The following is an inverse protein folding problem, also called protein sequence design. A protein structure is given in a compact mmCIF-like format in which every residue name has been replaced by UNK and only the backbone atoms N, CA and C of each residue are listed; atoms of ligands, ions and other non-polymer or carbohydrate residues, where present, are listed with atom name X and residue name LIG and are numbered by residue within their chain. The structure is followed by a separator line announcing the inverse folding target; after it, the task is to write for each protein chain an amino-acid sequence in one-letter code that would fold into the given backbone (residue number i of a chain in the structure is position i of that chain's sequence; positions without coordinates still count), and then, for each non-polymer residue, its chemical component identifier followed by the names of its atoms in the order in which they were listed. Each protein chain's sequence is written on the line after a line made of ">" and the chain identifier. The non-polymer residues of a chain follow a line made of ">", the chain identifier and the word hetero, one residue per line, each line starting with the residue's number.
data_IF_909341449729
#
_entry.id   IF_909341449729
#
_cell.length_a   1.000
_cell.length_b   1.000
_cell.length_c   1.000
_cell.angle_alpha   90.00
_cell.angle_beta   90.00
_cell.angle_gamma   90.00
#
_symmetry.space_group_name_H-M   'P 1'
#
loop_
_entity.id
_entity.type
_entity.pdbx_description
1 polymer ?
#
# COMPACT_ATOMS: atom_id res chain seq x y z
N UNK A 1 32.40 8.22 69.05
CA UNK A 1 31.64 7.52 68.64
C UNK A 1 30.87 8.46 67.77
N UNK A 2 30.48 9.38 68.26
CA UNK A 2 29.40 10.46 67.18
C UNK A 2 30.09 10.52 65.84
N UNK A 3 31.20 10.68 65.55
CA UNK A 3 31.93 11.32 64.36
C UNK A 3 31.45 9.94 63.84
N UNK A 4 31.80 8.66 63.97
CA UNK A 4 31.59 6.99 63.70
C UNK A 4 30.14 7.05 62.64
N UNK A 5 29.19 7.31 63.44
CA UNK A 5 28.05 6.99 63.16
C UNK A 5 27.11 8.35 62.50
N UNK A 6 27.91 9.43 62.17
CA UNK A 6 27.55 10.40 61.69
C UNK A 6 27.94 10.06 59.90
N UNK A 7 29.85 9.42 59.94
CA UNK A 7 29.64 9.06 58.60
C UNK A 7 29.18 7.79 58.25
N UNK A 8 28.68 7.06 58.89
CA UNK A 8 28.03 5.41 58.31
C UNK A 8 26.53 6.63 58.31
N UNK A 9 25.95 7.13 58.55
CA UNK A 9 24.41 8.09 58.44
C UNK A 9 25.08 8.66 56.89
N UNK A 10 25.92 9.76 56.24
CA UNK A 10 26.19 10.11 55.20
C UNK A 10 26.30 9.16 54.60
N UNK A 11 27.22 7.89 54.54
CA UNK A 11 27.54 6.78 53.77
C UNK A 11 26.06 6.08 53.26
N UNK A 12 24.96 6.14 54.25
CA UNK A 12 23.84 5.49 53.48
C UNK A 12 23.27 6.15 53.45
N UNK A 13 23.02 7.79 53.76
CA UNK A 13 21.79 8.46 52.83
C UNK A 13 22.64 8.77 51.58
N UNK A 14 24.09 8.80 51.41
CA UNK A 14 24.66 8.95 49.47
C UNK A 14 24.23 7.26 48.69
N UNK A 15 24.43 6.47 49.56
CA UNK A 15 23.75 4.48 49.16
C UNK A 15 22.36 5.05 48.62
N UNK A 16 21.37 5.39 49.56
CA UNK A 16 20.22 5.76 49.12
C UNK A 16 19.87 6.60 47.77
N UNK A 17 20.49 8.08 47.79
CA UNK A 17 20.34 8.88 46.93
C UNK A 17 20.83 8.11 45.40
N UNK A 18 21.71 7.23 45.69
CA UNK A 18 22.54 6.89 43.90
C UNK A 18 21.91 5.70 43.95
N UNK A 19 21.35 5.08 44.73
CA UNK A 19 19.88 3.96 44.44
C UNK A 19 18.44 4.81 44.08
N UNK A 20 18.12 6.06 44.64
CA UNK A 20 17.10 6.19 43.74
C UNK A 20 17.33 6.82 42.68
N UNK A 21 18.56 7.88 42.43
CA UNK A 21 19.16 8.32 41.03
C UNK A 21 19.10 7.03 39.96
N UNK A 22 19.56 6.07 40.12
CA UNK A 22 19.35 4.95 39.53
C UNK A 22 18.09 4.06 39.02
N UNK A 23 17.22 4.41 39.87
CA UNK A 23 16.03 4.11 39.88
C UNK A 23 15.05 4.97 38.86
N UNK A 24 15.09 6.20 39.02
CA UNK A 24 14.54 7.20 38.42
C UNK A 24 15.46 7.09 36.64
N UNK A 25 16.36 6.52 36.99
CA UNK A 25 17.15 6.58 35.65
C UNK A 25 16.67 5.49 34.67
N UNK A 26 16.28 4.69 35.26
CA UNK A 26 15.75 3.28 35.21
C UNK A 26 14.48 3.48 34.06
N UNK A 27 13.66 4.13 34.78
CA UNK A 27 11.97 4.49 34.30
C UNK A 27 12.45 6.04 33.68
N UNK A 28 12.81 6.92 33.48
CA UNK A 28 13.24 7.52 32.71
C UNK A 28 13.66 7.12 31.15
N UNK A 29 14.71 6.02 31.03
CA UNK A 29 15.00 5.00 29.86
C UNK A 29 13.96 4.13 29.37
N UNK A 30 13.27 3.68 30.32
CA UNK A 30 11.84 2.54 29.75
C UNK A 30 10.76 3.85 29.32
N UNK A 31 11.20 4.85 29.85
CA UNK A 31 9.94 5.60 28.99
C UNK A 31 10.39 6.46 27.85
N UNK A 32 11.60 6.41 27.67
CA UNK A 32 12.40 6.89 26.31
C UNK A 32 12.03 5.80 24.99
N UNK A 33 12.72 4.42 25.58
CA UNK A 33 12.38 3.25 24.83
C UNK A 33 10.81 2.90 24.14
N UNK A 34 9.59 3.55 25.31
CA UNK A 34 8.40 2.94 24.75
C UNK A 34 8.23 4.45 24.06
N UNK A 35 8.59 5.83 23.59
CA UNK A 35 8.68 6.62 22.75
C UNK A 35 9.07 6.45 21.32
N UNK A 36 10.00 5.84 21.47
CA UNK A 36 11.12 5.47 20.46
C UNK A 36 10.30 4.04 19.83
N UNK A 37 10.41 3.54 20.42
CA UNK A 37 9.10 2.07 19.51
C UNK A 37 7.98 2.62 19.46
N UNK A 38 7.09 3.69 20.00
CA UNK A 38 5.67 3.86 19.33
C UNK A 38 6.10 4.77 18.15
N UNK A 39 7.56 5.90 17.89
CA UNK A 39 7.41 6.63 17.10
C UNK A 39 7.85 5.63 15.69
N UNK A 40 8.74 4.75 15.93
CA UNK A 40 9.10 3.53 14.99
C UNK A 40 7.80 3.15 14.27
N UNK A 41 6.99 2.27 15.31
CA UNK A 41 5.77 1.57 14.97
C UNK A 41 5.07 2.45 13.95
N UNK A 42 4.87 4.07 14.44
CA UNK A 42 3.93 4.61 13.63
C UNK A 42 4.52 5.18 12.37
N UNK A 43 6.02 5.45 12.03
CA UNK A 43 6.56 5.21 11.07
C UNK A 43 6.62 4.07 10.10
N UNK A 44 6.36 3.20 10.37
CA UNK A 44 6.28 2.05 10.03
C UNK A 44 5.51 1.71 9.30
N UNK A 45 3.90 2.12 9.90
CA UNK A 45 2.45 1.72 9.46
C UNK A 45 2.48 2.82 8.76
N UNK A 46 2.55 3.97 8.88
CA UNK A 46 2.65 5.19 7.57
C UNK A 46 3.79 4.62 6.28
N UNK A 47 4.89 4.19 5.94
CA UNK A 47 5.59 3.84 5.13
C UNK A 47 4.74 2.43 4.38
N UNK A 48 4.09 1.62 5.24
CA UNK A 48 3.45 0.25 4.57
C UNK A 48 2.13 1.42 3.98
N UNK A 49 0.97 2.37 4.57
CA UNK A 49 0.05 2.98 4.14
C UNK A 49 0.50 3.29 2.72
N UNK A 50 1.78 4.39 2.63
CA UNK A 50 1.94 4.89 1.57
C UNK A 50 2.02 3.92 0.64
N UNK A 51 2.47 2.61 0.76
CA UNK A 51 3.78 1.84 -0.57
C UNK A 51 2.28 1.19 -0.75
N UNK A 52 1.28 0.91 -0.22
CA UNK A 52 -0.64 0.29 -0.73
C UNK A 52 -0.99 1.22 -1.53
N UNK A 53 -0.91 2.72 -1.00
CA UNK A 53 -1.50 3.81 -1.95
C UNK A 53 -0.49 3.57 -2.78
N UNK A 54 0.28 3.54 -3.33
CA UNK A 54 1.16 3.51 -4.64
C UNK A 54 1.00 2.42 -5.76
N UNK A 55 0.78 1.33 -4.47
CA UNK A 55 0.38 -0.05 -5.27
C UNK A 55 -0.90 -0.05 -5.97
N UNK A 56 -2.14 0.43 -5.12
CA UNK A 56 -3.19 0.50 -5.68
C UNK A 56 -3.61 1.65 -6.81
N UNK A 57 -2.74 2.48 -6.41
CA UNK A 57 -2.50 3.61 -7.59
C UNK A 57 -1.94 3.22 -8.87
N UNK A 58 -1.20 2.43 -8.98
CA UNK A 58 -0.70 1.87 -10.07
C UNK A 58 -1.56 0.54 -10.88
N UNK A 59 -1.67 -0.02 -9.49
CA UNK A 59 -3.00 -1.31 -10.50
C UNK A 59 -4.47 -0.74 -10.81
N UNK A 60 -4.95 0.58 -10.27
CA UNK A 60 -5.56 1.22 -10.82
C UNK A 60 -5.76 1.73 -12.26
N UNK A 61 -4.53 2.61 -12.97
CA UNK A 61 -3.95 2.90 -13.78
C UNK A 61 -3.75 1.59 -14.79
N UNK A 62 -3.21 0.61 -14.56
CA UNK A 62 -2.90 -0.88 -15.15
C UNK A 62 -4.24 -1.01 -15.69
N UNK A 63 -5.41 -0.78 -14.94
CA UNK A 63 -6.61 -1.77 -15.15
C UNK A 63 -7.51 -0.30 -16.23
N UNK A 64 -7.77 0.84 -15.35
CA UNK A 64 -7.82 1.84 -16.69
C UNK A 64 -7.41 1.49 -18.45
N UNK A 65 -6.02 1.30 -18.57
CA UNK A 65 -5.70 0.92 -19.41
C UNK A 65 -5.83 -0.31 -20.24
N UNK A 66 -5.77 -1.25 -19.32
CA UNK A 66 -6.67 -2.71 -19.71
C UNK A 66 -7.92 -2.14 -20.48
N UNK A 67 -8.78 -1.83 -19.61
CA UNK A 67 -9.99 -1.45 -20.05
C UNK A 67 -10.12 -0.43 -21.13
N UNK A 68 -9.24 0.23 -21.33
CA UNK A 68 -9.02 1.25 -22.62
C UNK A 68 -8.68 0.72 -23.69
N UNK A 69 -7.96 -0.80 -23.53
CA UNK A 69 -7.44 -1.28 -24.93
C UNK A 69 -8.47 -2.70 -24.96
N UNK A 70 -8.97 -3.08 -24.25
CA UNK A 70 -10.23 -3.75 -24.04
C UNK A 70 -11.44 -3.13 -25.08
N UNK A 71 -11.73 -1.96 -24.65
CA UNK A 71 -12.44 -1.51 -25.77
C UNK A 71 -12.17 -1.10 -27.20
N UNK A 72 -10.83 -0.53 -27.71
CA UNK A 72 -10.73 -0.63 -28.42
C UNK A 72 -10.58 -1.49 -29.38
N UNK A 73 -10.57 -2.51 -28.31
CA UNK A 73 -9.93 -4.38 -29.20
C UNK A 73 -11.82 -4.40 -29.69
N UNK A 74 -12.78 -4.45 -28.78
CA UNK A 74 -13.57 -4.33 -29.05
C UNK A 74 -14.35 -3.90 -30.04
N UNK A 75 -14.19 -2.73 -29.81
CA UNK A 75 -14.66 -2.03 -31.07
C UNK A 75 -14.63 -2.35 -32.45
N UNK A 76 -12.53 -2.50 -32.61
CA UNK A 76 -12.18 -2.89 -33.77
C UNK A 76 -12.40 -4.61 -34.38
N UNK A 77 -13.03 -5.52 -33.49
CA UNK A 77 -13.71 -6.67 -33.54
C UNK A 77 -15.19 -6.46 -34.47
N UNK A 78 -15.72 -5.42 -33.82
CA UNK A 78 -17.11 -4.88 -34.21
C UNK A 78 -17.02 -4.51 -35.90
N UNK A 79 -16.23 -3.16 -35.34
CA UNK A 79 -15.81 -2.63 -37.33
C UNK A 79 -15.89 -3.92 -38.15
N UNK A 80 -14.89 -5.11 -38.26
CA UNK A 80 -14.66 -6.61 -38.60
C UNK A 80 -15.65 -7.03 -39.02
N UNK A 81 -16.37 -7.26 -37.99
CA UNK A 81 -17.92 -8.50 -37.85
C UNK A 81 -18.34 -7.15 -38.63
N UNK A 82 -18.98 -5.72 -38.92
CA UNK A 82 -19.67 -5.27 -39.61
C UNK A 82 -19.45 -5.10 -41.09
N UNK A 83 -18.00 -4.95 -41.27
CA UNK A 83 -17.45 -5.02 -42.90
C UNK A 83 -17.83 -6.66 -42.99
N UNK A 84 -17.37 -7.96 -42.83
CA UNK A 84 -17.50 -8.88 -42.94
C UNK A 84 -19.28 -9.17 -43.32
N UNK A 85 -19.89 -8.82 -42.54
CA UNK A 85 -21.32 -8.73 -42.20
C UNK A 85 -22.24 -8.13 -44.32
N UNK A 86 -21.48 -6.83 -44.14
CA UNK A 86 -21.67 -6.04 -45.07
C UNK A 86 -21.41 -6.69 -46.82
N UNK A 87 -19.60 -6.97 -46.62
CA UNK A 87 -19.32 -8.02 -48.02
C UNK A 87 -20.54 -9.25 -48.26
N UNK A 88 -20.36 -9.71 -47.29
CA UNK A 88 -21.41 -11.47 -46.73
C UNK A 88 -22.63 -11.14 -47.42
N UNK A 89 -23.40 -9.69 -46.72
CA UNK A 89 -24.70 -9.39 -47.31
C UNK A 89 -24.62 -9.13 -49.06
N UNK A 90 -23.73 -8.43 -49.11
CA UNK A 90 -23.30 -8.03 -50.65
C UNK A 90 -23.23 -9.00 -51.66
N UNK A 91 -22.20 -10.23 -51.20
CA UNK A 91 -21.89 -11.63 -51.93
C UNK A 91 -23.71 -12.36 -51.77
N UNK A 92 -24.24 -12.28 -51.05
CA UNK A 92 -25.24 -13.31 -51.00
C UNK A 92 -26.58 -12.50 -51.62
N UNK A 93 -26.88 -10.86 -51.68
CA UNK A 93 -27.92 -10.44 -52.53
C UNK A 93 -27.37 -10.97 -53.59
N UNK A 94 -26.08 -10.43 -54.37
CA UNK A 94 -25.98 -10.99 -55.51
C UNK A 94 -26.20 -12.52 -55.71
N UNK A 95 -25.67 -13.52 -55.18
CA UNK A 95 -26.16 -14.55 -55.45
C UNK A 95 -27.29 -14.51 -55.79
N UNK A 96 -27.80 -14.21 -54.47
CA UNK A 96 -29.70 -14.70 -54.85
C UNK A 96 -30.38 -13.93 -56.06
N UNK A 97 -29.63 -12.48 -56.57
CA UNK A 97 -30.28 -12.26 -57.47
C UNK A 97 -29.84 -12.78 -59.40
N UNK A 98 -28.90 -13.50 -59.17
CA UNK A 98 -28.07 -14.49 -60.07
C UNK A 98 -29.13 -15.76 -60.47
N UNK A 99 -29.39 -16.07 -58.79
CA UNK A 99 -30.24 -17.09 -59.13
C UNK A 99 -31.34 -16.85 -59.89
N UNK A 100 -31.99 -15.85 -59.00
CA UNK A 100 -33.26 -15.28 -59.91
C UNK A 100 -33.20 -14.86 -61.59
N UNK A 101 -32.10 -14.51 -61.89
CA UNK A 101 -31.86 -14.42 -63.43
C UNK A 101 -32.14 -15.68 -64.60
N UNK A 102 -31.20 -16.58 -63.52
CA UNK A 102 -31.19 -17.83 -64.55
C UNK A 102 -32.26 -18.76 -64.52
N UNK A 103 -33.14 -18.51 -63.49
CA UNK A 103 -34.80 -19.12 -63.85
C UNK A 103 -35.50 -18.31 -64.70
#
# INVERSE_FOLDING_TARGET
>A
MDTVINRLSDIEKAAVSVMDGAGERKKQMAREMEEKTAAFDARREKETQDRISQIRGKMEEELQQELRQQKEDAKAVMARLEEAYEARHEEYAQALFKSMIKE
#
